data_IF_917048182466
#
_entry.id   IF_917048182466
#
_cell.length_a   1.000
_cell.length_b   1.000
_cell.length_c   1.000
_cell.angle_alpha   90.00
_cell.angle_beta   90.00
_cell.angle_gamma   90.00
#
_symmetry.space_group_name_H-M   'P 1'
#
loop_
_entity.id
_entity.type
_entity.pdbx_description
1 polymer ?
#
# COMPACT_ATOMS: atom_id res chain seq x y z
N UNK A 1 0.57 -55.12 21.06
CA UNK A 1 0.65 -53.33 21.34
C UNK A 1 0.66 -52.05 20.03
N UNK A 2 -0.81 -51.71 19.92
CA UNK A 2 -1.23 -50.53 18.22
C UNK A 2 -0.23 -49.10 18.59
N UNK A 3 0.21 -49.44 17.96
CA UNK A 3 1.26 -48.18 18.02
C UNK A 3 -0.24 -47.04 17.87
N UNK A 4 -0.75 -46.04 18.16
CA UNK A 4 -1.56 -44.72 17.70
C UNK A 4 -1.09 -44.26 16.83
N UNK A 5 -1.68 -44.36 15.75
CA UNK A 5 -0.93 -42.82 14.77
C UNK A 5 -1.40 -41.39 15.07
N UNK A 6 -0.39 -40.84 15.56
CA UNK A 6 -0.76 -39.41 15.68
C UNK A 6 -1.12 -38.68 14.15
N UNK A 7 -2.12 -38.28 13.79
CA UNK A 7 -2.36 -37.77 12.91
C UNK A 7 -2.47 -36.31 12.88
N UNK A 8 -1.22 -34.96 12.76
CA UNK A 8 -0.79 -34.20 12.33
C UNK A 8 -1.36 -33.21 11.50
N UNK A 9 -2.48 -32.71 11.59
CA UNK A 9 -2.76 -31.80 10.74
C UNK A 9 -2.05 -30.36 10.75
N UNK A 10 -1.49 -30.02 9.35
CA UNK A 10 -1.00 -28.86 9.32
C UNK A 10 -1.74 -28.48 8.59
N UNK A 11 -2.07 -26.99 9.03
CA UNK A 11 -2.82 -25.65 7.89
C UNK A 11 -2.05 -25.32 7.10
N UNK A 12 -2.03 -25.30 6.28
CA UNK A 12 -1.16 -24.66 4.96
C UNK A 12 -1.80 -22.99 5.01
N UNK A 13 -1.24 -22.19 4.93
CA UNK A 13 -2.08 -20.40 4.62
C UNK A 13 -0.60 -19.59 4.08
N UNK A 14 -2.06 -19.49 3.11
CA UNK A 14 -0.43 -18.30 2.37
C UNK A 14 -1.26 -16.76 1.92
N UNK A 15 -0.42 -15.70 2.39
CA UNK A 15 -0.87 -14.21 2.69
C UNK A 15 -0.30 -13.56 1.23
N UNK A 16 -1.34 -12.97 0.69
CA UNK A 16 -0.81 -11.83 -0.18
C UNK A 16 -0.41 -10.54 0.56
N UNK A 17 1.30 -9.79 0.23
CA UNK A 17 1.96 -9.16 0.46
C UNK A 17 1.99 -8.36 -0.07
N UNK A 18 2.78 -7.25 0.06
CA UNK A 18 3.47 -5.97 -0.77
C UNK A 18 4.35 -5.44 0.33
N UNK A 19 5.44 -4.93 -0.46
CA UNK A 19 6.69 -4.14 -0.09
C UNK A 19 6.17 -3.45 1.41
N UNK A 20 6.05 -3.45 2.73
CA UNK A 20 5.84 -2.58 3.50
C UNK A 20 6.60 -2.87 5.12
N UNK A 21 6.95 -1.84 5.75
CA UNK A 21 7.69 -2.04 7.00
C UNK A 21 6.86 -2.93 8.16
N UNK A 22 5.36 -2.47 7.90
CA UNK A 22 4.46 -2.95 8.87
C UNK A 22 4.00 -4.02 8.90
N UNK A 23 4.47 -4.99 8.12
CA UNK A 23 4.60 -6.53 7.98
C UNK A 23 6.08 -7.32 8.44
N UNK A 24 7.06 -6.26 9.23
CA UNK A 24 8.36 -6.89 10.06
C UNK A 24 7.78 -7.98 11.04
N UNK A 25 6.35 -8.07 11.76
CA UNK A 25 6.19 -8.69 12.64
C UNK A 25 5.77 -10.58 12.14
N UNK A 26 5.65 -9.76 10.76
CA UNK A 26 4.98 -11.31 9.98
C UNK A 26 6.62 -12.16 9.89
N UNK A 27 7.23 -11.31 9.43
CA UNK A 27 8.64 -11.97 8.83
C UNK A 27 9.33 -12.22 10.12
N UNK A 28 9.36 -11.56 11.51
CA UNK A 28 9.92 -11.82 12.90
C UNK A 28 9.26 -13.10 13.30
N UNK A 29 7.94 -13.62 13.01
CA UNK A 29 6.76 -14.76 13.67
C UNK A 29 7.29 -15.92 12.49
N UNK A 30 7.87 -15.71 11.37
CA UNK A 30 8.45 -16.68 10.57
C UNK A 30 9.66 -17.04 11.19
N UNK A 31 10.72 -16.36 10.75
CA UNK A 31 11.63 -16.30 11.35
C UNK A 31 12.26 -17.52 12.57
N UNK A 32 11.50 -16.70 13.72
CA UNK A 32 11.19 -17.77 15.05
C UNK A 32 10.18 -18.71 15.24
N UNK A 33 9.82 -19.27 13.79
CA UNK A 33 8.64 -20.22 14.04
C UNK A 33 7.42 -20.24 14.75
N UNK A 34 7.08 -19.41 14.97
CA UNK A 34 5.92 -19.13 16.00
C UNK A 34 4.78 -19.62 14.52
N UNK A 35 4.54 -19.64 13.59
CA UNK A 35 3.09 -20.26 13.12
C UNK A 35 3.26 -21.31 13.11
N UNK A 36 4.22 -22.29 13.02
CA UNK A 36 4.96 -23.74 13.08
C UNK A 36 4.30 -24.53 14.50
N UNK A 37 4.77 -23.16 15.57
CA UNK A 37 4.45 -23.79 16.78
C UNK A 37 2.94 -23.77 16.91
N UNK A 38 2.15 -22.83 16.34
CA UNK A 38 0.47 -23.21 16.12
C UNK A 38 -0.05 -24.16 15.14
N UNK A 39 1.07 -24.60 14.34
CA UNK A 39 0.88 -26.06 13.75
C UNK A 39 -0.01 -25.38 12.42
N UNK A 40 0.69 -24.31 12.19
CA UNK A 40 0.82 -23.33 10.19
C UNK A 40 2.06 -23.83 9.65
N UNK A 41 1.35 -23.92 8.43
CA UNK A 41 2.83 -23.80 7.53
C UNK A 41 1.99 -22.55 6.99
N UNK A 42 2.73 -21.32 7.51
CA UNK A 42 2.70 -19.87 6.80
C UNK A 42 3.51 -19.37 5.55
N UNK A 43 2.77 -19.14 4.68
CA UNK A 43 4.15 -18.40 3.47
C UNK A 43 3.42 -17.01 3.03
N UNK A 44 4.06 -16.35 2.83
CA UNK A 44 4.01 -14.62 1.87
C UNK A 44 4.65 -15.03 0.47
N UNK A 45 3.78 -14.10 -0.25
CA UNK A 45 3.34 -14.11 -1.67
C UNK A 45 3.32 -12.74 -2.19
N UNK A 46 4.68 -11.88 -2.33
CA UNK A 46 4.62 -10.79 -2.74
C UNK A 46 3.97 -10.12 -3.94
N UNK A 47 2.79 -9.15 -4.05
CA UNK A 47 2.37 -8.49 -5.36
C UNK A 47 2.89 -7.08 -5.11
N UNK A 48 2.82 -6.26 -6.51
CA UNK A 48 3.27 -5.23 -6.18
C UNK A 48 2.22 -4.30 -5.67
N UNK A 49 1.14 -4.40 -5.03
CA UNK A 49 0.23 -3.56 -4.37
C UNK A 49 -1.07 -4.02 -3.79
N UNK A 50 -1.61 -3.12 -2.65
CA UNK A 50 -2.94 -3.36 -2.49
C UNK A 50 -4.11 -4.24 -3.14
N UNK A 51 -4.53 -3.45 -4.19
CA UNK A 51 -5.21 -3.84 -5.23
C UNK A 51 -5.10 -5.33 -5.74
N UNK A 52 -3.81 -5.54 -6.20
CA UNK A 52 -3.38 -6.79 -6.47
C UNK A 52 -3.28 -7.76 -5.46
N UNK A 53 -2.72 -7.55 -4.31
CA UNK A 53 -3.24 -8.76 -2.89
C UNK A 53 -4.89 -8.68 -2.66
N UNK A 54 -5.77 -8.11 -2.70
CA UNK A 54 -6.85 -7.94 -2.81
C UNK A 54 -7.73 -8.99 -3.97
N UNK A 55 -7.23 -9.01 -5.35
CA UNK A 55 -7.36 -9.82 -6.27
C UNK A 55 -7.48 -11.04 -6.58
N UNK A 56 -5.73 -11.54 -5.47
CA UNK A 56 -5.32 -12.91 -5.34
C UNK A 56 -6.35 -13.26 -4.72
N UNK A 57 -6.85 -12.45 -3.36
CA UNK A 57 -7.64 -12.75 -2.18
C UNK A 57 -9.27 -13.42 -2.71
N UNK A 58 -9.65 -12.34 -3.58
CA UNK A 58 -10.81 -12.14 -4.47
C UNK A 58 -10.99 -13.97 -5.37
N UNK A 59 -9.78 -13.83 -5.87
CA UNK A 59 -9.79 -15.10 -7.05
C UNK A 59 -9.37 -16.20 -5.95
N UNK A 60 -9.42 -16.35 -5.21
CA UNK A 60 -8.82 -18.03 -3.90
C UNK A 60 -7.84 -18.47 -4.38
N UNK A 61 -6.88 -17.78 -5.17
CA UNK A 61 -5.16 -17.51 -5.09
C UNK A 61 -4.29 -17.56 -3.64
N UNK A 62 -4.66 -17.00 -2.59
CA UNK A 62 -4.51 -16.63 -1.69
C UNK A 62 -5.66 -16.83 -0.60
N UNK A 63 -4.77 -16.78 1.01
CA UNK A 63 -5.86 -17.46 2.21
C UNK A 63 -6.14 -15.77 3.01
N UNK A 64 -5.35 -15.35 2.48
CA UNK A 64 -5.26 -13.57 3.09
C UNK A 64 -4.68 -12.97 2.68
N UNK A 65 -4.78 -11.67 2.54
CA UNK A 65 -4.31 -10.71 1.95
C UNK A 65 -4.18 -9.89 2.86
N UNK A 66 -2.70 -9.12 3.18
CA UNK A 66 -2.54 -7.62 3.56
C UNK A 66 -2.50 -6.41 2.58
N UNK A 67 -3.82 -5.79 3.26
CA UNK A 67 -3.78 -4.79 1.90
C UNK A 67 -4.13 -3.59 3.10
N UNK A 68 -4.56 -2.25 2.59
CA UNK A 68 -4.85 -1.31 2.39
C UNK A 68 -6.97 -1.18 2.87
N UNK A 69 -7.38 -0.51 3.77
CA UNK A 69 -9.14 -0.67 3.87
C UNK A 69 -9.56 0.25 2.36
N UNK A 70 -9.25 0.77 2.06
CA UNK A 70 -10.00 1.79 1.13
C UNK A 70 -10.12 0.44 -0.07
N UNK A 71 -8.59 -0.17 -0.56
CA UNK A 71 -8.07 -1.11 -1.44
C UNK A 71 -9.30 -2.20 -1.24
N UNK A 72 -9.80 -2.49 0.23
CA UNK A 72 -10.40 -3.61 0.40
C UNK A 72 -11.50 -3.35 0.06
N UNK A 73 -12.08 -2.02 0.34
CA UNK A 73 -13.54 -1.61 -0.04
C UNK A 73 -13.77 -1.29 -1.80
N UNK A 74 -13.07 -1.00 -2.48
CA UNK A 74 -12.96 -0.74 -3.74
C UNK A 74 -12.88 -2.36 -4.14
N UNK A 75 -12.11 -3.26 -3.59
CA UNK A 75 -12.53 -4.19 -4.27
C UNK A 75 -14.32 -5.01 -3.87
N UNK A 76 -14.29 -4.79 -2.89
CA UNK A 76 -15.26 -5.43 -2.53
C UNK A 76 -16.49 -4.49 -3.32
N UNK A 77 -16.81 -3.88 -3.59
CA UNK A 77 -17.64 -2.38 -3.97
C UNK A 77 -17.86 -3.19 -5.41
N UNK A 78 -17.07 -4.18 -5.50
CA UNK A 78 -17.18 -4.70 -6.98
C UNK A 78 -18.32 -6.31 -6.94
N UNK A 79 -18.69 -6.97 -5.95
CA UNK A 79 -19.36 -7.51 -5.62
C UNK A 79 -20.95 -7.04 -4.93
N UNK A 80 -22.04 -8.18 -5.23
CA UNK A 80 -23.34 -7.99 -4.85
C UNK A 80 -23.36 -8.14 -3.46
N UNK A 81 -22.35 -9.45 -2.97
CA UNK A 81 -21.94 -9.76 -1.93
C UNK A 81 -20.73 -9.68 -0.76
N UNK A 82 -21.06 -9.47 0.44
CA UNK A 82 -19.87 -9.60 1.67
C UNK A 82 -19.18 -10.61 0.99
N UNK A 83 -17.68 -10.24 0.61
CA UNK A 83 -16.52 -11.53 -0.01
C UNK A 83 -15.36 -11.23 0.99
N UNK A 84 -15.02 -10.15 1.60
CA UNK A 84 -13.95 -9.94 2.31
C UNK A 84 -14.19 -9.51 3.55
N UNK A 85 -13.70 -10.02 4.79
CA UNK A 85 -13.46 -10.30 6.08
C UNK A 85 -12.33 -9.51 6.84
N UNK A 86 -12.48 -8.20 7.72
CA UNK A 86 -11.01 -7.57 8.36
C UNK A 86 -10.86 -8.41 9.68
N UNK A 87 -10.27 -9.07 9.61
CA UNK A 87 -9.70 -10.11 11.01
C UNK A 87 -8.71 -9.42 11.60
N UNK A 88 -8.04 -8.75 11.06
CA UNK A 88 -6.66 -7.56 11.79
C UNK A 88 -6.21 -6.50 11.65
N UNK A 89 -6.60 -5.53 12.19
CA UNK A 89 -5.70 -4.19 12.14
C UNK A 89 -4.35 -4.67 12.79
N UNK A 90 -3.35 -4.81 11.35
CA UNK A 90 -1.97 -4.41 11.68
C UNK A 90 -0.93 -3.43 11.89
N UNK A 91 -1.46 -1.97 11.65
CA UNK A 91 -0.84 -1.04 11.29
C UNK A 91 -2.27 0.16 11.17
N UNK A 92 -1.61 1.54 11.51
CA UNK A 92 -2.04 2.67 11.28
C UNK A 92 -1.32 3.26 10.37
N UNK A 93 -1.23 4.27 9.36
CA UNK A 93 -0.52 5.26 8.61
C UNK A 93 -0.61 6.34 9.49
N UNK A 94 0.40 7.15 10.03
CA UNK A 94 0.73 8.19 10.95
C UNK A 94 1.76 8.98 10.30
N UNK A 95 1.46 9.45 8.86
CA UNK A 95 2.52 10.67 8.01
C UNK A 95 3.88 9.97 7.13
N UNK A 96 3.56 8.33 7.18
CA UNK A 96 4.59 7.34 6.31
C UNK A 96 3.80 7.89 4.91
N UNK A 97 2.79 8.71 4.69
CA UNK A 97 2.53 9.05 3.02
C UNK A 97 2.38 10.48 3.09
N UNK A 98 2.17 10.99 2.25
CA UNK A 98 2.71 12.50 1.56
C UNK A 98 2.72 13.20 0.59
N UNK A 99 2.43 13.91 0.15
CA UNK A 99 2.75 14.88 -1.15
C UNK A 99 4.02 15.70 -1.12
N UNK A 100 5.09 15.01 -2.12
CA UNK A 100 6.40 15.60 -2.74
C UNK A 100 6.14 16.95 -3.08
N UNK A 101 6.39 18.06 -3.46
CA UNK A 101 6.85 18.85 -3.84
C UNK A 101 7.74 19.89 -4.11
N UNK A 102 8.19 20.02 -5.91
CA UNK A 102 8.84 20.89 -6.16
C UNK A 102 9.06 22.38 -5.15
N UNK A 103 10.88 22.73 -4.87
CA UNK A 103 11.00 23.51 -3.75
C UNK A 103 10.07 25.21 -4.00
N UNK A 104 9.34 25.71 -5.61
CA UNK A 104 8.79 26.54 -6.06
C UNK A 104 7.34 26.14 -5.40
N UNK A 105 7.02 25.04 -5.06
CA UNK A 105 5.43 24.69 -5.10
C UNK A 105 5.28 25.17 -3.28
N UNK A 106 4.33 25.68 -2.95
CA UNK A 106 4.42 26.69 -1.27
C UNK A 106 2.78 26.06 -0.68
N UNK A 107 1.42 25.44 -2.29
CA UNK A 107 0.31 25.21 -1.10
C UNK A 107 -0.12 23.81 -2.16
N UNK A 108 -1.12 23.56 -2.04
CA UNK A 108 -1.89 22.36 -2.75
C UNK A 108 -2.43 23.42 -4.17
N UNK A 109 -3.07 24.56 -3.91
CA UNK A 109 -3.34 25.19 -4.69
C UNK A 109 -2.18 25.79 -5.79
N UNK A 110 -1.43 25.66 -5.46
CA UNK A 110 -0.25 25.86 -6.55
C UNK A 110 0.02 24.37 -7.62
N UNK A 111 -0.88 23.37 -7.03
CA UNK A 111 -0.62 22.38 -8.41
C UNK A 111 -1.51 22.58 -9.41
N UNK A 112 -2.26 23.75 -9.58
CA UNK A 112 -3.26 23.46 -11.13
C UNK A 112 -2.34 23.54 -11.96
N UNK A 113 -2.40 22.45 -13.30
CA UNK A 113 -1.54 22.90 -13.89
C UNK A 113 -0.16 22.03 -13.89
N UNK A 114 -0.08 21.20 -12.84
CA UNK A 114 1.43 20.59 -12.49
C UNK A 114 1.18 19.09 -12.91
N UNK A 115 2.48 18.62 -13.07
CA UNK A 115 2.67 17.18 -13.21
C UNK A 115 2.63 16.38 -12.37
N UNK A 116 1.43 15.78 -11.97
CA UNK A 116 1.60 14.98 -9.96
C UNK A 116 1.92 13.14 -10.93
N UNK A 117 2.52 12.35 -10.19
CA UNK A 117 2.75 11.60 -9.99
C UNK A 117 1.82 10.56 -9.14
N UNK A 118 1.19 9.62 -9.44
CA UNK A 118 0.38 9.11 -8.29
C UNK A 118 -0.37 7.94 -8.82
N UNK A 119 -0.31 6.85 -7.52
CA UNK A 119 -1.64 5.73 -8.16
C UNK A 119 -2.62 5.67 -7.89
N UNK A 120 -2.92 5.76 -8.96
CA UNK A 120 -4.51 5.63 -9.37
C UNK A 120 -5.53 4.63 -8.91
N UNK A 121 -6.70 4.83 -8.00
CA UNK A 121 -7.10 3.90 -7.14
C UNK A 121 -6.62 3.35 -6.03
N UNK A 122 -5.16 4.01 -5.67
CA UNK A 122 -5.05 4.00 -4.16
C UNK A 122 -5.09 4.42 -3.28
N UNK A 123 -4.53 4.15 -2.18
CA UNK A 123 -4.27 5.66 -1.09
C UNK A 123 -3.56 6.85 -1.60
N UNK A 124 -3.00 6.66 -2.35
CA UNK A 124 -2.14 7.58 -2.23
C UNK A 124 -3.08 8.90 -3.11
N UNK A 125 -4.11 7.96 -4.02
CA UNK A 125 -4.78 8.74 -5.02
C UNK A 125 -5.92 9.54 -4.23
N UNK A 126 -6.29 8.83 -3.26
CA UNK A 126 -7.72 9.47 -1.98
C UNK A 126 -6.27 10.61 -1.35
N UNK A 127 -5.37 10.19 -1.21
CA UNK A 127 -4.83 11.15 -0.10
C UNK A 127 -4.38 12.61 -1.23
N UNK A 128 -4.55 12.66 -2.29
CA UNK A 128 -4.19 13.23 -3.42
C UNK A 128 -5.59 14.50 -3.82
N UNK A 129 -6.83 13.31 -3.92
CA UNK A 129 -7.87 13.70 -4.32
C UNK A 129 -8.23 14.88 -2.71
N UNK A 130 -8.25 14.09 -1.46
CA UNK A 130 -8.85 14.83 -0.36
C UNK A 130 -8.01 16.53 -0.54
N UNK A 131 -6.27 16.44 -0.22
CA UNK A 131 -5.73 17.44 -0.73
C UNK A 131 -6.09 18.43 -1.80
N UNK A 132 -6.59 18.08 -2.52
CA UNK A 132 -7.28 19.22 -4.24
C UNK A 132 -8.24 19.80 -3.62
N UNK A 133 -9.17 18.91 -3.22
CA UNK A 133 -10.54 19.60 -2.18
C UNK A 133 -10.83 20.83 -1.63
N UNK A 134 -9.46 20.38 -0.49
CA UNK A 134 -9.11 21.86 0.88
C UNK A 134 -9.02 23.02 -0.40
N UNK A 135 -7.91 22.73 -1.50
CA UNK A 135 -7.73 24.03 -2.55
C UNK A 135 -8.61 24.48 -3.81
N UNK A 136 -9.68 23.66 -3.84
CA UNK A 136 -10.81 23.46 -4.66
C UNK A 136 -10.55 23.04 -5.76
N UNK A 137 -10.09 22.29 -5.96
CA UNK A 137 -9.10 21.88 -7.19
C UNK A 137 -10.14 20.69 -7.38
N UNK A 138 -9.70 20.08 -8.13
CA UNK A 138 -10.38 18.47 -9.17
C UNK A 138 -9.24 18.15 -9.85
N UNK A 139 -9.00 16.39 -9.83
CA UNK A 139 -8.03 15.98 -10.70
C UNK A 139 -8.21 16.64 -12.29
N UNK A 140 -8.83 17.00 -12.67
CA UNK A 140 -8.76 17.98 -13.91
C UNK A 140 -8.15 18.95 -14.05
N UNK A 141 -7.88 19.11 -12.96
CA UNK A 141 -6.87 20.74 -12.63
C UNK A 141 -5.40 20.48 -12.35
N UNK A 142 -5.40 18.86 -12.56
CA UNK A 142 -3.56 18.66 -12.62
C UNK A 142 -3.30 17.70 -13.66
N UNK A 143 -2.14 17.77 -14.29
CA UNK A 143 -1.76 16.94 -14.91
C UNK A 143 -1.63 15.09 -14.13
N UNK A 144 -2.46 14.17 -14.18
CA UNK A 144 -1.76 13.00 -13.24
C UNK A 144 -1.29 12.34 -14.08
N UNK A 145 -0.04 12.01 -14.25
CA UNK A 145 0.50 10.69 -14.34
C UNK A 145 0.65 9.31 -13.63
N UNK A 146 -0.25 8.43 -14.26
CA UNK A 146 -0.42 7.03 -13.49
C UNK A 146 0.46 5.72 -13.24
N UNK A 147 1.31 6.05 -11.71
CA UNK A 147 2.87 4.72 -11.79
C UNK A 147 2.40 3.88 -10.30
N UNK A 148 3.31 3.52 -9.97
CA UNK A 148 3.20 3.16 -8.89
C UNK A 148 3.78 4.35 -8.17
N UNK A 149 3.31 4.30 -6.47
CA UNK A 149 4.10 4.93 -5.79
C UNK A 149 5.64 5.62 -5.12
N UNK A 150 5.96 3.78 -5.23
CA UNK A 150 7.28 3.78 -5.15
C UNK A 150 8.22 4.95 -6.46
N UNK A 151 7.48 3.95 -7.86
CA UNK A 151 8.44 5.14 -8.81
C UNK A 151 7.66 6.68 -8.96
N UNK A 152 7.02 7.02 -8.46
CA UNK A 152 6.25 8.47 -8.45
C UNK A 152 7.46 9.01 -7.39
N UNK A 153 7.67 8.35 -6.35
CA UNK A 153 9.05 8.80 -5.44
C UNK A 153 10.46 9.39 -6.09
N UNK A 154 10.41 8.09 -6.87
CA UNK A 154 11.93 7.81 -7.85
C UNK A 154 11.64 8.72 -9.10
N UNK A 155 10.93 9.42 -9.32
CA UNK A 155 10.60 10.11 -10.85
C UNK A 155 10.46 11.52 -9.71
N UNK A 156 10.10 11.74 -9.26
CA UNK A 156 9.80 12.83 -8.67
C UNK A 156 11.49 13.47 -7.87
N UNK A 157 12.21 12.67 -7.22
CA UNK A 157 13.92 12.95 -6.96
C UNK A 157 14.35 12.94 -8.14
N UNK A 158 14.30 12.31 -9.48
CA UNK A 158 14.83 12.65 -10.63
C UNK A 158 14.55 13.83 -11.06
N UNK A 159 13.63 14.52 -10.94
CA UNK A 159 13.11 15.77 -11.58
C UNK A 159 12.24 15.56 -12.88
N UNK A 160 11.46 14.43 -12.93
CA UNK A 160 10.80 14.48 -13.86
C UNK A 160 9.27 14.66 -13.67
N UNK A 161 8.87 14.94 -12.57
CA UNK A 161 7.62 15.27 -11.70
C UNK A 161 7.21 16.69 -10.92
N UNK A 162 6.58 17.29 -10.74
CA UNK A 162 6.45 18.44 -9.85
C UNK A 162 5.41 18.27 -8.70
N UNK A 163 5.22 17.34 -8.41
CA UNK A 163 4.71 16.63 -7.21
C UNK A 163 4.69 15.17 -7.33
N UNK A 164 4.67 14.81 -6.30
CA UNK A 164 4.43 13.38 -6.58
C UNK A 164 3.91 12.70 -5.05
N UNK A 165 2.71 12.01 -5.24
CA UNK A 165 2.31 11.60 -3.56
C UNK A 165 2.68 9.66 -3.85
N UNK A 166 3.86 9.44 -2.80
CA UNK A 166 4.24 8.34 -2.32
C UNK A 166 4.18 8.27 -0.66
N UNK A 167 5.12 7.70 -0.31
CA UNK A 167 5.63 6.80 1.18
C UNK A 167 6.98 7.21 1.70
N UNK A 168 7.22 6.45 2.71
CA UNK A 168 8.35 6.35 3.25
C UNK A 168 9.33 5.35 2.53
N UNK A 169 10.47 5.53 1.85
CA UNK A 169 11.33 6.27 2.26
C UNK A 169 11.56 7.46 1.81
N UNK A 170 10.89 7.12 0.54
CA UNK A 170 11.01 8.23 -0.57
C UNK A 170 10.92 9.87 -0.08
N UNK A 171 10.16 9.89 1.00
CA UNK A 171 9.27 11.15 1.60
C UNK A 171 10.67 11.96 1.99
N UNK A 172 11.36 11.17 2.96
CA UNK A 172 13.05 11.62 3.67
C UNK A 172 13.58 11.38 3.34
N UNK A 173 13.92 10.91 1.39
CA UNK A 173 15.18 10.87 0.78
C UNK A 173 15.22 12.44 -0.16
N UNK A 174 13.64 12.86 -0.21
CA UNK A 174 13.31 13.64 -1.43
C UNK A 174 14.10 15.23 -0.43
N UNK A 175 13.55 15.08 0.71
CA UNK A 175 13.63 16.61 1.68
C UNK A 175 15.35 16.19 1.79
N UNK A 176 16.16 15.84 2.41
CA UNK A 176 17.73 15.48 2.61
C UNK A 176 17.93 15.52 1.32
N UNK A 177 17.54 15.39 0.24
CA UNK A 177 18.48 15.83 -0.93
C UNK A 177 18.26 16.95 -1.31
N UNK A 178 17.15 17.80 -0.82
CA UNK A 178 16.89 19.03 -0.91
C UNK A 178 16.34 19.30 -2.80
N UNK A 179 15.50 17.99 -3.24
CA UNK A 179 15.18 18.43 -4.83
C UNK A 179 13.49 18.58 -4.04
N UNK A 180 13.41 18.32 -3.18
CA UNK A 180 11.94 18.73 -2.71
C UNK A 180 11.00 18.69 -1.39
N UNK A 181 10.08 19.60 -0.66
CA UNK A 181 9.47 19.51 0.11
C UNK A 181 7.98 18.84 0.29
N UNK A 182 7.82 18.77 1.64
CA UNK A 182 6.55 18.00 1.75
C UNK A 182 5.24 19.04 1.96
N UNK A 183 4.17 19.23 1.41
CA UNK A 183 2.99 20.07 1.61
C UNK A 183 1.77 19.11 2.71
#
# INVERSE_FOLDING_TARGET
>A
MMKKKIIVMVFVLTMASNPFVGLAPFYVAMDKGFFKDCGLDFSMVDFDDSSASCSALLAGKVDLAYTTLDAAIIAESQYEEDMLDVTAIVDESAGADGILVKNDINSIADLKGKTVGVSINQTSHYLLMQALETAGLTDADVDLVNMTSSDAGVSFISGDLDAAVTWEPYLSNAVEQGVGKLI
#
